data_IF_780567943600
#
_entry.id   IF_780567943600
#
_cell.length_a   1.000
_cell.length_b   1.000
_cell.length_c   1.000
_cell.angle_alpha   90.00
_cell.angle_beta   90.00
_cell.angle_gamma   90.00
#
_symmetry.space_group_name_H-M   'P 1'
#
loop_
_entity.id
_entity.type
_entity.pdbx_description
1 polymer ?
#
# COMPACT_ATOMS: atom_id res chain seq x y z
N UNK A 1 16.60 -4.04 10.41
CA UNK A 1 15.44 -2.54 10.61
C UNK A 1 14.81 -2.50 9.32
N UNK A 2 13.70 -3.19 9.23
CA UNK A 2 12.37 -3.01 8.30
C UNK A 2 11.42 -1.88 8.51
N UNK A 3 11.51 -0.77 9.68
CA UNK A 3 10.80 0.40 9.86
C UNK A 3 10.05 0.92 8.66
N UNK A 4 10.79 1.38 7.32
CA UNK A 4 10.18 1.80 6.07
C UNK A 4 8.93 0.82 5.80
N UNK A 5 9.36 -0.56 5.68
CA UNK A 5 7.61 -1.73 5.21
C UNK A 5 6.93 -1.74 5.98
N UNK A 6 6.85 -1.31 7.27
CA UNK A 6 5.65 -1.30 8.31
C UNK A 6 5.45 0.27 8.14
N UNK A 7 6.10 1.43 7.59
CA UNK A 7 5.71 2.86 7.51
C UNK A 7 4.76 2.39 5.90
N UNK A 8 5.08 2.23 5.18
CA UNK A 8 4.55 1.89 4.01
C UNK A 8 3.29 1.19 3.98
N UNK A 9 2.56 0.30 4.69
CA UNK A 9 1.91 -0.60 5.13
C UNK A 9 0.87 0.23 5.76
N UNK A 10 0.94 0.92 6.79
CA UNK A 10 0.35 1.48 7.75
C UNK A 10 0.00 3.11 6.04
N UNK A 11 0.94 3.32 5.48
CA UNK A 11 0.47 4.57 4.67
C UNK A 11 -0.68 3.72 4.07
N UNK A 12 -0.59 2.71 3.48
CA UNK A 12 -1.80 2.17 2.55
C UNK A 12 -2.79 1.72 3.40
N UNK A 13 -2.74 1.36 4.28
CA UNK A 13 -3.80 1.26 5.52
C UNK A 13 -4.77 2.46 6.19
N UNK A 14 -4.09 3.25 6.03
CA UNK A 14 -4.70 4.92 6.47
C UNK A 14 -5.16 5.53 5.12
N UNK A 15 -5.09 4.89 4.10
CA UNK A 15 -5.94 5.30 2.86
C UNK A 15 -6.54 4.32 2.60
N UNK A 16 -7.21 3.37 3.57
CA UNK A 16 -8.32 1.90 3.00
C UNK A 16 -7.51 0.81 2.28
N UNK A 17 -6.53 0.99 2.23
CA UNK A 17 -5.74 -0.20 1.18
C UNK A 17 -5.56 -1.39 2.19
N UNK A 18 -6.13 -2.18 2.12
CA UNK A 18 -5.59 -3.27 2.81
C UNK A 18 -4.94 -4.67 2.26
N UNK A 19 -5.16 -5.02 1.37
CA UNK A 19 -4.95 -5.90 -0.01
C UNK A 19 -4.38 -5.22 -0.95
N UNK A 20 -3.39 -5.81 -1.76
CA UNK A 20 -3.11 -5.60 -3.04
C UNK A 20 -3.91 -5.53 -4.23
N UNK A 21 -3.38 -5.35 -5.47
CA UNK A 21 -3.97 -5.65 -6.49
C UNK A 21 -4.23 -7.21 -6.92
N UNK A 22 -3.64 -7.66 -6.68
CA UNK A 22 -3.76 -9.68 -6.88
C UNK A 22 -4.74 -10.15 -5.59
N UNK A 23 -4.73 -9.18 -4.84
CA UNK A 23 -5.98 -10.09 -3.39
C UNK A 23 -4.92 -10.70 -2.42
N UNK A 24 -3.74 -10.51 -2.51
CA UNK A 24 -2.69 -10.67 -1.37
C UNK A 24 -3.17 -9.42 0.25
N UNK A 25 -2.79 -9.73 1.09
CA UNK A 25 -2.20 -9.17 1.97
C UNK A 25 -1.05 -7.92 1.54
N UNK A 26 -1.26 -6.60 2.37
CA UNK A 26 0.36 -5.95 2.53
C UNK A 26 1.31 -6.36 3.60
N UNK A 27 0.95 -7.22 4.40
CA UNK A 27 1.98 -7.73 5.06
C UNK A 27 2.38 -9.15 4.30
N UNK A 28 1.86 -9.43 3.59
CA UNK A 28 2.44 -10.39 2.54
C UNK A 28 3.10 -10.22 1.45
N UNK A 29 3.29 -8.46 1.04
CA UNK A 29 4.14 -8.18 -0.20
C UNK A 29 5.35 -7.63 0.57
N UNK A 30 6.09 -7.80 -0.59
CA UNK A 30 7.78 -7.77 -0.26
C UNK A 30 7.64 -5.72 -0.47
N UNK A 31 8.65 -5.24 0.22
CA UNK A 31 8.87 -3.85 -0.13
C UNK A 31 8.70 -3.35 -0.89
N UNK A 32 9.49 -3.98 -2.22
CA UNK A 32 9.29 -3.37 -3.62
C UNK A 32 8.03 -3.60 -4.43
N UNK A 33 7.05 -4.58 -3.83
CA UNK A 33 5.75 -4.51 -4.15
C UNK A 33 4.76 -3.68 -3.78
N UNK A 34 5.03 -3.60 -2.13
CA UNK A 34 4.40 -2.13 -1.51
C UNK A 34 4.42 -0.99 -1.98
N UNK A 35 5.63 -0.32 -2.47
CA UNK A 35 6.22 0.47 -2.94
C UNK A 35 5.48 1.06 -4.94
N UNK A 36 5.45 0.25 -5.78
CA UNK A 36 4.57 -0.20 -6.42
C UNK A 36 3.60 0.03 -6.32
N UNK A 37 2.72 -0.50 -5.38
CA UNK A 37 1.20 -0.08 -5.11
C UNK A 37 1.18 1.22 -4.49
N UNK A 38 1.83 1.57 -3.46
CA UNK A 38 1.93 2.92 -3.48
C UNK A 38 1.84 3.84 -4.00
N UNK A 39 2.80 4.00 -5.80
CA UNK A 39 2.64 4.22 -6.33
C UNK A 39 1.24 4.45 -7.08
N UNK A 40 0.25 3.01 -7.53
CA UNK A 40 -0.31 2.91 -8.52
C UNK A 40 -1.78 3.16 -7.75
N UNK A 41 -1.90 2.77 -6.15
CA UNK A 41 -3.22 3.00 -5.44
C UNK A 41 -3.38 4.76 -5.08
N UNK A 42 -2.36 5.57 -5.21
CA UNK A 42 -2.98 7.06 -4.85
C UNK A 42 -3.71 8.00 -6.25
N UNK A 43 -3.28 7.06 -7.44
CA UNK A 43 -4.66 7.30 -8.62
C UNK A 43 -5.62 7.02 -8.63
N UNK A 44 -6.03 6.27 -8.21
CA UNK A 44 -7.49 5.55 -7.96
C UNK A 44 -7.79 6.25 -6.64
N UNK A 45 -7.35 6.85 -5.62
CA UNK A 45 -8.23 7.26 -4.50
C UNK A 45 -7.69 8.80 -4.36
N UNK A 46 -8.12 9.69 -5.61
CA UNK A 46 -7.92 11.17 -6.17
C UNK A 46 -9.87 11.17 -6.28
N UNK A 47 -10.46 11.42 -5.16
CA UNK A 47 -11.41 12.79 -4.91
C UNK A 47 -12.45 11.71 -4.09
N UNK A 48 -13.00 12.15 -2.77
CA UNK A 48 -14.09 12.96 -2.80
C UNK A 48 -14.17 14.41 -2.65
N UNK A 49 -14.97 14.83 -3.50
CA UNK A 49 -15.44 16.30 -3.93
C UNK A 49 -16.23 16.54 -2.53
#
# INVERSE_FOLDING_TARGET
MELRRQHLIQELQKKGFYRSSDGRLLNELTLEELEKERIRLPKIFKKPK
#
